data_IF_972573819916
#
_entry.id   IF_972573819916
#
_cell.length_a   1.000
_cell.length_b   1.000
_cell.length_c   1.000
_cell.angle_alpha   90.00
_cell.angle_beta   90.00
_cell.angle_gamma   90.00
#
_symmetry.space_group_name_H-M   'P 1'
#
loop_
_entity.id
_entity.type
_entity.pdbx_description
1 polymer ?
#
# COMPACT_ATOMS: atom_id res chain seq x y z
N UNK A 1 9.36 -28.99 25.95
CA UNK A 1 10.77 -28.36 26.07
C UNK A 1 10.97 -26.84 25.74
N UNK A 2 11.44 -25.80 26.48
CA UNK A 2 11.87 -24.45 26.22
C UNK A 2 12.87 -24.26 25.24
N UNK A 3 13.31 -24.00 24.07
CA UNK A 3 14.74 -23.63 24.30
C UNK A 3 15.84 -22.85 24.15
N UNK A 4 14.75 -21.62 24.91
CA UNK A 4 16.03 -20.76 25.86
C UNK A 4 16.33 -20.19 24.87
N UNK A 5 15.54 -20.01 23.13
CA UNK A 5 16.18 -18.64 22.07
C UNK A 5 14.89 -17.56 22.38
N UNK A 6 16.17 -16.68 22.29
CA UNK A 6 15.14 -14.87 21.99
C UNK A 6 14.82 -15.13 20.58
N UNK A 7 13.18 -14.51 20.97
CA UNK A 7 12.34 -14.61 19.92
C UNK A 7 12.34 -13.15 19.38
N UNK A 8 12.49 -12.76 17.95
CA UNK A 8 12.69 -11.22 17.21
C UNK A 8 11.54 -10.93 16.13
N UNK A 9 10.66 -10.29 16.27
CA UNK A 9 9.96 -10.27 15.22
C UNK A 9 10.76 -9.26 13.92
N UNK A 10 10.75 -10.14 13.09
CA UNK A 10 11.62 -9.56 12.17
C UNK A 10 10.36 -8.96 10.87
N UNK A 11 9.74 -8.83 11.15
CA UNK A 11 8.55 -8.13 10.19
C UNK A 11 8.60 -6.67 10.18
N UNK A 12 8.17 -5.42 9.16
CA UNK A 12 7.49 -4.51 9.22
C UNK A 12 6.28 -4.07 10.01
N UNK A 13 5.98 -3.83 10.69
CA UNK A 13 4.99 -3.34 11.22
C UNK A 13 4.17 -2.85 10.18
N UNK A 14 2.35 -3.63 10.68
CA UNK A 14 1.41 -3.43 9.78
C UNK A 14 1.18 -2.06 9.38
N UNK A 15 1.13 -0.95 10.15
CA UNK A 15 0.64 0.68 10.53
C UNK A 15 1.66 1.29 9.28
N UNK A 16 3.07 0.88 9.45
CA UNK A 16 3.92 1.43 8.14
C UNK A 16 3.58 1.31 7.44
N UNK A 17 3.28 -0.23 6.98
CA UNK A 17 3.21 -1.01 5.63
C UNK A 17 2.26 0.17 4.74
N UNK A 18 1.07 0.07 5.85
CA UNK A 18 -0.56 0.64 4.70
C UNK A 18 -0.47 2.23 4.89
N UNK A 19 0.24 2.67 5.65
CA UNK A 19 0.82 4.39 5.36
C UNK A 19 1.29 4.51 4.52
N UNK A 20 2.47 3.56 4.42
CA UNK A 20 3.12 3.92 2.69
C UNK A 20 2.53 3.30 1.93
N UNK A 21 1.89 2.36 1.73
CA UNK A 21 1.35 2.04 0.62
C UNK A 21 0.54 3.47 0.33
N UNK A 22 -0.44 3.98 1.37
CA UNK A 22 -1.32 5.04 0.95
C UNK A 22 -0.37 6.03 0.51
N UNK A 23 0.44 6.71 1.24
CA UNK A 23 1.40 7.73 0.93
C UNK A 23 1.77 7.64 -0.30
N UNK A 24 2.60 6.44 -0.82
CA UNK A 24 3.18 6.03 -2.16
C UNK A 24 1.85 5.97 -3.39
N UNK A 25 0.55 5.60 -2.74
CA UNK A 25 -0.41 5.42 -3.89
C UNK A 25 -1.01 7.22 -4.54
N UNK A 26 -0.61 6.69 -6.15
CA UNK A 26 -1.20 7.98 -6.87
C UNK A 26 -2.60 8.29 -6.68
N UNK A 27 -3.21 9.82 -6.35
CA UNK A 27 -4.47 10.10 -6.15
C UNK A 27 -5.46 9.22 -7.22
N UNK A 28 -5.11 9.23 -8.43
CA UNK A 28 -6.33 8.33 -9.27
C UNK A 28 -6.54 6.34 -8.98
N UNK A 29 -5.16 5.60 -8.05
CA UNK A 29 -5.15 4.71 -7.50
C UNK A 29 -5.63 4.58 -6.46
N UNK A 30 -5.90 5.76 -5.36
CA UNK A 30 -6.73 5.86 -4.17
C UNK A 30 -8.36 5.95 -4.37
N UNK A 31 -8.87 6.85 -5.37
CA UNK A 31 -9.92 6.89 -5.90
C UNK A 31 -10.55 5.91 -6.27
N UNK A 32 -9.76 4.82 -6.86
CA UNK A 32 -10.14 3.99 -7.86
C UNK A 32 -10.23 2.41 -6.43
N UNK A 33 -9.61 2.55 -5.78
CA UNK A 33 -9.24 1.65 -4.30
C UNK A 33 -10.18 2.19 -3.82
N UNK A 34 -10.72 3.13 -3.09
CA UNK A 34 -12.13 3.40 -2.55
C UNK A 34 -13.11 3.27 -3.04
N UNK A 35 -13.42 3.62 -4.47
CA UNK A 35 -15.03 3.40 -5.48
C UNK A 35 -14.97 1.77 -5.58
N UNK A 36 -13.71 0.90 -5.67
CA UNK A 36 -13.76 -0.11 -6.17
C UNK A 36 -14.23 -0.72 -4.54
N UNK A 37 -13.72 -1.16 -3.69
CA UNK A 37 -14.46 -1.28 -2.21
C UNK A 37 -15.57 -0.73 -1.30
N UNK A 38 -16.19 0.57 -1.96
CA UNK A 38 -17.24 1.01 -1.85
C UNK A 38 -18.46 0.10 -2.69
N UNK A 39 -17.99 -0.03 -3.52
CA UNK A 39 -18.65 -0.39 -4.99
C UNK A 39 -18.85 -2.15 -4.75
N UNK A 40 -17.62 -2.65 -3.73
CA UNK A 40 -18.49 -3.87 -3.65
C UNK A 40 -18.82 -4.16 -2.37
N UNK A 41 -18.69 -3.38 -1.18
CA UNK A 41 -19.67 -2.83 0.34
C UNK A 41 -21.00 -2.69 0.19
N UNK A 42 -21.75 -1.55 -0.77
CA UNK A 42 -22.70 -1.55 -1.02
C UNK A 42 -23.80 -2.54 -2.17
N UNK A 43 -22.52 -3.23 -3.28
CA UNK A 43 -23.13 -4.48 -3.51
C UNK A 43 -22.82 -5.94 -3.10
N UNK A 44 -23.12 -6.00 -2.13
CA UNK A 44 -22.22 -7.42 -1.44
C UNK A 44 -23.47 -8.58 -1.95
N UNK A 45 -22.20 -9.89 -2.64
CA UNK A 45 -23.06 -10.65 -3.16
C UNK A 45 -23.97 -11.60 -2.35
N UNK A 46 -24.92 -12.38 -3.01
CA UNK A 46 -25.28 -13.24 -2.04
C UNK A 46 -24.48 -14.31 -0.86
N UNK A 47 -24.34 -15.02 -0.09
CA UNK A 47 -23.52 -15.62 0.91
C UNK A 47 -23.26 -16.92 -0.08
N UNK A 48 -23.96 -17.58 -0.81
CA UNK A 48 -23.80 -18.79 -1.66
C UNK A 48 -22.93 -17.86 -3.11
N UNK A 49 -22.34 -16.72 -3.56
CA UNK A 49 -21.53 -16.30 -4.39
C UNK A 49 -20.35 -16.25 -3.45
N UNK A 50 -20.64 -15.92 -2.41
CA UNK A 50 -19.21 -15.57 -1.51
C UNK A 50 -18.28 -16.77 -1.68
N UNK A 51 -19.04 -17.94 -1.03
CA UNK A 51 -18.22 -19.38 -0.54
C UNK A 51 -18.24 -19.89 -2.25
N UNK A 52 -18.66 -19.59 -3.13
CA UNK A 52 -18.44 -19.91 -4.58
C UNK A 52 -16.64 -18.97 -4.94
N UNK A 53 -16.88 -17.95 -4.52
CA UNK A 53 -15.67 -17.21 -4.90
C UNK A 53 -14.51 -17.59 -4.03
N UNK A 54 -14.71 -18.19 -2.75
CA UNK A 54 -13.35 -18.36 -1.91
C UNK A 54 -13.25 -19.66 -2.17
N UNK A 55 -13.92 -20.77 -2.76
CA UNK A 55 -13.53 -22.05 -3.49
C UNK A 55 -12.82 -21.79 -4.69
N UNK A 56 -13.12 -21.09 -6.01
CA UNK A 56 -12.25 -20.74 -6.60
C UNK A 56 -10.83 -19.85 -5.96
N UNK A 57 -10.88 -19.13 -5.43
CA UNK A 57 -9.57 -18.46 -4.39
C UNK A 57 -8.41 -19.41 -4.06
N UNK A 58 -9.19 -20.93 -3.47
CA UNK A 58 -8.22 -22.22 -3.10
C UNK A 58 -7.43 -22.75 -4.29
N UNK A 59 -7.86 -22.55 -4.97
CA UNK A 59 -6.94 -22.89 -6.96
C UNK A 59 -5.45 -21.75 -6.28
N UNK A 60 -4.21 -22.59 -6.25
CA UNK A 60 -3.11 -21.75 -6.38
C UNK A 60 -3.03 -21.05 -7.86
N UNK A 61 -3.09 -21.73 -8.89
CA UNK A 61 -3.35 -20.97 -10.24
C UNK A 61 -4.24 -19.33 -10.53
N UNK A 62 -5.48 -19.79 -10.12
CA UNK A 62 -6.22 -18.76 -9.78
C UNK A 62 -6.21 -17.55 -9.07
N UNK A 63 -5.37 -18.00 -7.69
CA UNK A 63 -5.07 -16.82 -6.60
C UNK A 63 -3.70 -16.33 -7.10
N UNK A 64 -3.09 -17.06 -8.21
CA UNK A 64 -1.84 -16.00 -8.97
C UNK A 64 -2.60 -15.02 -10.13
N UNK A 65 -3.44 -15.61 -10.80
CA UNK A 65 -3.95 -14.79 -11.48
C UNK A 65 -4.33 -13.13 -10.78
N UNK A 66 -4.78 -13.96 -9.92
CA UNK A 66 -6.00 -12.51 -8.99
C UNK A 66 -4.43 -11.57 -8.88
N UNK A 67 -3.69 -12.17 -8.52
CA UNK A 67 -2.63 -11.51 -7.46
C UNK A 67 -1.46 -10.05 -8.83
N UNK A 68 -1.46 -11.19 -9.96
CA UNK A 68 -1.08 -10.42 -10.97
C UNK A 68 -1.93 -9.48 -11.85
N UNK A 69 -3.17 -9.68 -11.59
CA UNK A 69 -3.91 -8.73 -11.41
C UNK A 69 -4.22 -7.28 -11.06
N UNK A 70 -3.93 -7.77 -9.75
CA UNK A 70 -3.82 -6.52 -8.80
C UNK A 70 -2.88 -5.78 -8.91
N UNK A 71 -1.66 -6.56 -9.12
CA UNK A 71 -0.17 -6.27 -9.39
C UNK A 71 0.03 -4.80 -10.76
N UNK A 72 -1.26 -5.66 -11.74
CA UNK A 72 -1.09 -4.68 -12.78
C UNK A 72 -2.44 -3.00 -13.01
N UNK A 73 -2.77 -3.51 -11.99
CA UNK A 73 -3.97 -1.99 -11.50
C UNK A 73 -3.77 -1.63 -10.29
N UNK A 74 -3.06 -1.63 -9.52
CA UNK A 74 -2.26 -1.20 -8.09
C UNK A 74 -0.87 -1.70 -8.32
N UNK A 75 -0.09 -0.64 -9.02
CA UNK A 75 1.45 -1.43 -8.84
C UNK A 75 2.12 -1.18 -7.26
N UNK A 76 1.90 0.07 -7.01
CA UNK A 76 2.53 0.81 -5.67
C UNK A 76 1.79 -0.36 -4.70
N UNK A 77 0.67 -1.08 -4.50
CA UNK A 77 0.07 -2.04 -3.81
C UNK A 77 1.53 -3.31 -3.86
N UNK A 78 1.74 -3.82 -4.94
CA UNK A 78 2.47 -4.91 -5.08
C UNK A 78 4.31 -4.33 -4.28
N UNK A 79 4.77 -3.32 -4.55
CA UNK A 79 6.20 -2.54 -4.55
C UNK A 79 5.99 -2.30 -2.85
N UNK A 80 4.82 -1.71 -1.83
CA UNK A 80 5.25 -1.14 -0.71
C UNK A 80 4.82 -2.81 0.14
N UNK A 81 3.58 -3.38 -0.10
CA UNK A 81 3.61 -4.69 0.73
C UNK A 81 3.84 -6.22 0.53
N UNK A 82 4.41 -5.59 -0.60
CA UNK A 82 5.77 -6.98 -0.92
C UNK A 82 7.17 -6.81 -1.24
N UNK A 83 7.60 -6.21 -1.98
CA UNK A 83 9.21 -5.73 -2.32
C UNK A 83 9.80 -4.65 -1.34
N UNK A 84 9.48 -3.79 -1.31
CA UNK A 84 9.64 -2.88 0.63
C UNK A 84 9.71 -3.88 1.29
N UNK A 85 8.70 -4.62 2.04
CA UNK A 85 8.51 -5.40 2.69
C UNK A 85 9.68 -6.35 3.18
N UNK A 86 9.97 -6.91 1.83
CA UNK A 86 11.30 -8.04 1.34
C UNK A 86 12.64 -7.40 1.72
N UNK A 87 12.48 -6.33 1.40
CA UNK A 87 13.76 -5.42 1.39
C UNK A 87 14.25 -4.98 3.17
N UNK A 88 12.71 -4.60 3.91
CA UNK A 88 12.94 -4.41 5.12
C UNK A 88 13.22 -5.63 5.94
N UNK A 89 12.49 -6.99 6.06
CA UNK A 89 12.70 -8.32 6.46
C UNK A 89 14.75 -9.28 6.36
N UNK A 90 14.85 -8.77 5.35
CA UNK A 90 15.86 -9.34 4.50
C UNK A 90 16.85 -8.31 5.29
N UNK A 91 16.99 -7.05 5.37
CA UNK A 91 17.81 -6.26 6.21
C UNK A 91 17.88 -6.37 7.55
N UNK A 92 16.33 -7.02 8.57
CA UNK A 92 16.47 -7.06 9.83
C UNK A 92 17.00 -8.44 10.41
N UNK A 93 16.61 -9.32 9.14
CA UNK A 93 17.12 -10.90 9.32
C UNK A 93 18.62 -10.61 9.71
N UNK A 94 19.26 -10.21 8.78
CA UNK A 94 20.79 -10.21 8.62
C UNK A 94 21.19 -9.29 9.60
N UNK A 95 20.81 -8.08 9.81
CA UNK A 95 21.36 -7.02 11.15
C UNK A 95 21.36 -8.36 12.15
N UNK A 96 19.86 -9.37 12.44
CA UNK A 96 20.08 -10.02 13.55
C UNK A 96 21.11 -11.24 13.68
N UNK A 97 21.78 -11.66 12.61
CA UNK A 97 22.31 -12.60 12.39
C UNK A 97 24.30 -11.88 12.09
N UNK A 98 24.00 -10.84 12.03
CA UNK A 98 25.57 -10.13 12.69
C UNK A 98 25.70 -10.17 14.04
N UNK A 99 24.67 -10.01 14.64
CA UNK A 99 24.73 -10.61 16.34
C UNK A 99 24.84 -11.66 17.22
N UNK A 100 24.67 -12.68 16.14
CA UNK A 100 24.63 -13.98 16.82
C UNK A 100 25.28 -14.95 15.64
N UNK A 101 25.06 -16.03 16.59
CA UNK A 101 25.78 -16.95 16.05
C UNK A 101 24.93 -18.24 15.10
N UNK A 102 23.92 -18.41 15.69
CA UNK A 102 22.71 -18.82 14.76
C UNK A 102 21.62 -18.18 15.11
N UNK A 103 21.13 -18.53 13.91
CA UNK A 103 19.72 -17.72 13.86
C UNK A 103 18.15 -18.50 12.76
N UNK A 104 17.74 -18.76 13.42
CA UNK A 104 16.23 -19.24 12.63
C UNK A 104 15.33 -18.68 12.47
N UNK A 105 14.98 -18.42 10.77
CA UNK A 105 14.39 -17.83 10.51
C UNK A 105 13.05 -18.37 10.08
N UNK A 106 11.60 -18.11 10.48
CA UNK A 106 10.34 -18.79 9.82
C UNK A 106 9.94 -17.60 8.77
N UNK A 107 9.87 -17.89 7.41
CA UNK A 107 9.39 -16.84 6.85
C UNK A 107 8.34 -17.37 5.51
N UNK A 108 7.08 -16.35 5.60
CA UNK A 108 5.83 -17.02 4.25
C UNK A 108 6.96 -17.62 3.05
N UNK A 109 6.27 -18.22 2.15
CA UNK A 109 7.01 -19.18 0.90
C UNK A 109 7.02 -17.67 0.29
N UNK A 110 6.10 -16.77 0.29
CA UNK A 110 6.01 -15.63 -1.28
C UNK A 110 6.95 -14.75 -1.03
N UNK A 111 7.92 -14.48 -0.06
CA UNK A 111 8.82 -13.80 0.33
C UNK A 111 10.26 -14.39 0.67
N UNK A 112 10.26 -15.72 0.18
CA UNK A 112 11.50 -16.00 0.35
C UNK A 112 12.76 -15.69 -0.85
N UNK A 113 12.21 -15.35 -1.98
CA UNK A 113 13.04 -15.42 -3.30
C UNK A 113 12.99 -14.00 -3.38
N UNK A 114 12.24 -12.64 -2.88
CA UNK A 114 12.53 -11.69 -2.63
C UNK A 114 13.71 -11.37 -1.53
N UNK A 115 13.78 -12.03 -0.15
CA UNK A 115 14.51 -11.65 0.47
C UNK A 115 16.11 -12.34 0.21
N UNK A 116 15.80 -13.13 -0.02
CA UNK A 116 17.04 -13.59 -1.10
C UNK A 116 18.01 -12.49 -1.64
N UNK A 117 16.95 -12.30 -3.10
CA UNK A 117 17.49 -11.29 -4.02
C UNK A 117 18.01 -9.77 -3.14
N UNK A 118 18.02 -9.28 -1.89
CA UNK A 118 18.13 -8.47 -0.95
C UNK A 118 19.15 -8.20 -0.17
N UNK A 119 19.52 -9.79 0.23
CA UNK A 119 20.10 -10.22 1.33
C UNK A 119 21.49 -9.66 1.45
N UNK A 120 22.46 -9.18 0.41
CA UNK A 120 23.70 -8.57 0.24
C UNK A 120 23.54 -7.02 -0.06
N UNK A 121 22.38 -6.26 -0.39
CA UNK A 121 22.23 -5.15 -0.74
C UNK A 121 21.95 -4.06 0.59
N UNK A 122 23.05 -3.09 0.66
CA UNK A 122 22.77 -2.33 1.67
C UNK A 122 21.44 -1.36 1.07
N UNK A 123 20.54 -1.63 2.28
CA UNK A 123 19.54 -1.01 2.51
C UNK A 123 18.96 -0.56 3.60
N UNK A 124 18.58 1.22 3.37
CA UNK A 124 18.35 2.00 4.49
C UNK A 124 16.82 1.60 5.05
N UNK A 125 16.85 1.54 6.15
CA UNK A 125 16.21 0.95 7.12
C UNK A 125 15.00 1.95 7.23
N UNK A 126 15.94 2.86 7.76
CA UNK A 126 15.25 4.32 8.28
C UNK A 126 13.85 5.00 6.83
N UNK A 127 14.72 4.78 5.40
CA UNK A 127 13.93 5.33 4.37
C UNK A 127 12.50 4.06 4.36
N UNK A 128 12.83 2.81 4.75
CA UNK A 128 11.43 1.47 4.52
C UNK A 128 10.63 1.84 5.91
N UNK A 129 11.49 2.86 6.93
CA UNK A 129 10.48 3.03 8.07
C UNK A 129 9.63 4.51 8.28
N UNK A 130 10.17 5.36 7.09
CA UNK A 130 9.13 6.54 7.06
C UNK A 130 8.07 6.43 6.19
N UNK A 131 7.08 6.65 6.85
CA UNK A 131 5.45 6.97 6.30
C UNK A 131 5.70 7.81 4.50
N UNK A 132 6.85 8.76 4.91
CA UNK A 132 6.18 9.64 3.15
C UNK A 132 7.39 9.31 2.97
N UNK A 133 7.53 9.03 1.30
CA UNK A 133 8.39 9.58 0.41
C UNK A 133 8.88 10.67 0.88
N UNK A 134 10.02 11.26 0.67
CA UNK A 134 11.15 12.75 0.61
C UNK A 134 9.63 13.13 -0.29
N UNK A 135 9.29 14.56 0.35
CA UNK A 135 8.39 15.16 -0.54
C UNK A 135 8.84 16.12 -1.41
N UNK A 136 8.84 15.85 -2.70
CA UNK A 136 8.97 16.99 -3.67
C UNK A 136 8.30 18.03 -3.12
N UNK A 137 8.62 19.16 -2.78
CA UNK A 137 7.89 20.18 -2.71
C UNK A 137 7.16 20.81 -3.50
N UNK A 138 5.83 20.86 -3.49
CA UNK A 138 4.97 21.59 -4.55
C UNK A 138 5.76 22.86 -5.32
N UNK A 139 5.76 22.66 -6.44
CA UNK A 139 6.59 23.69 -7.08
C UNK A 139 5.50 25.24 -6.97
N UNK A 140 5.98 26.09 -7.11
CA UNK A 140 5.16 27.34 -7.16
C UNK A 140 4.04 27.26 -8.27
N UNK A 141 4.08 27.12 -9.07
CA UNK A 141 3.24 26.59 -10.19
C UNK A 141 1.91 26.01 -10.26
N UNK A 142 2.25 24.75 -9.17
CA UNK A 142 1.11 24.29 -8.86
C UNK A 142 0.21 24.76 -8.12
N UNK A 143 1.27 25.56 -7.04
CA UNK A 143 0.22 26.62 -5.82
C UNK A 143 -0.77 27.10 -6.58
N UNK A 144 -0.22 28.58 -7.54
CA UNK A 144 -0.91 29.17 -8.23
C UNK A 144 -2.38 28.76 -8.64
N UNK A 145 -2.24 27.90 -9.21
CA UNK A 145 -3.48 26.94 -10.57
C UNK A 145 -4.44 26.37 -9.28
N UNK A 146 -4.00 25.65 -8.41
CA UNK A 146 -4.63 25.23 -6.94
C UNK A 146 -5.75 26.60 -6.20
N UNK A 147 -5.18 27.84 -6.50
CA UNK A 147 -5.63 29.22 -5.87
C UNK A 147 -6.64 29.73 -6.99
N UNK A 148 -6.22 29.31 -8.52
CA UNK A 148 -7.32 30.20 -9.46
C UNK A 148 -8.58 29.24 -9.67
N UNK A 149 -7.84 28.08 -9.60
CA UNK A 149 -9.55 26.80 -9.31
C UNK A 149 -10.85 27.30 -7.90
N UNK A 150 -9.67 27.40 -6.78
CA UNK A 150 -10.67 27.85 -5.91
C UNK A 150 -11.63 28.86 -5.87
N UNK A 151 -10.62 30.01 -6.59
CA UNK A 151 -11.10 31.49 -6.93
C UNK A 151 -12.17 31.29 -7.63
N UNK A 152 -12.14 30.51 -8.85
CA UNK A 152 -13.18 29.92 -10.11
C UNK A 152 -14.14 29.62 -9.28
N UNK A 153 -14.48 28.23 -8.59
CA UNK A 153 -15.65 27.73 -7.87
C UNK A 153 -15.98 28.42 -7.30
N UNK A 154 -15.62 29.21 -6.64
CA UNK A 154 -16.47 30.35 -5.57
C UNK A 154 -16.97 31.35 -6.07
N UNK A 155 -16.47 31.72 -7.44
CA UNK A 155 -17.52 32.55 -8.28
C UNK A 155 -18.54 31.91 -8.81
N UNK A 156 -18.38 31.14 -9.16
CA UNK A 156 -19.82 30.46 -9.71
C UNK A 156 -20.50 30.29 -9.04
N UNK A 157 -20.14 29.75 -7.51
CA UNK A 157 -21.30 29.82 -6.64
C UNK A 157 -22.20 30.74 -6.48
N UNK A 158 -21.40 31.68 -6.00
CA UNK A 158 -21.85 33.08 -5.86
C UNK A 158 -22.97 33.78 -7.04
N UNK A 159 -22.22 33.62 -8.32
CA UNK A 159 -23.04 34.14 -9.54
C UNK A 159 -24.07 33.05 -9.65
N UNK A 160 -24.29 31.67 -9.60
CA UNK A 160 -25.24 30.95 -9.65
C UNK A 160 -26.21 31.35 -8.10
N UNK A 161 -25.80 31.36 -7.18
CA UNK A 161 -27.09 32.02 -5.68
C UNK A 161 -27.37 33.44 -6.18
N UNK A 162 -26.82 34.50 -7.00
CA UNK A 162 -27.39 35.19 -7.39
C UNK A 162 -28.68 35.47 -8.30
N UNK A 163 -27.85 34.58 -9.86
CA UNK A 163 -29.13 34.03 -10.78
C UNK A 163 -30.38 33.44 -10.13
N UNK A 164 -30.02 32.79 -9.31
CA UNK A 164 -31.36 32.20 -8.52
C UNK A 164 -31.87 32.76 -7.81
N UNK A 165 -31.38 33.79 -7.03
CA UNK A 165 -32.37 35.45 -6.55
C UNK A 165 -33.04 35.59 -6.94
N UNK A 166 -32.52 36.25 -7.99
CA UNK A 166 -33.23 37.68 -9.37
C UNK A 166 -33.94 36.80 -9.92
N UNK A 167 -34.52 35.54 -10.00
CA UNK A 167 -35.40 34.96 -10.90
C UNK A 167 -36.61 34.02 -9.97
N UNK A 168 -36.78 34.46 -8.87
CA UNK A 168 -37.43 34.31 -7.90
C UNK A 168 -38.22 35.53 -6.87
#
# INVERSE_FOLDING_TARGET
MKYGGKVILGDRPVEVTLRRTWAKMPLWHKTKLVYSLMFQALFLPSPDDINRMLKEMDDVDMLTLVIQEISKQFPTLMETLVHERDQYMSSRLRAVACQHNSVLAVVGKGHLIGMQKHWQKPIKLNELLSTLPPSKKPTGHVKKILTALGIAVAGAAVASRLYFSTKK
#
